data_IF_383056672986
#
_entry.id   IF_383056672986
#
_cell.length_a   1.000
_cell.length_b   1.000
_cell.length_c   1.000
_cell.angle_alpha   90.00
_cell.angle_beta   90.00
_cell.angle_gamma   90.00
#
_symmetry.space_group_name_H-M   'P 1'
#
loop_
_entity.id
_entity.type
_entity.pdbx_description
1 polymer ?
#
# COMPACT_ATOMS: atom_id res chain seq x y z
N UNK A 1 1.81 -2.85 15.76
CA UNK A 1 0.77 -2.56 15.99
C UNK A 1 -0.15 -1.00 15.76
N UNK A 2 -1.44 -0.80 15.20
CA UNK A 2 -1.53 -0.08 14.74
C UNK A 2 -1.08 1.86 15.44
N UNK A 3 -1.61 2.93 14.46
CA UNK A 3 -0.89 4.24 15.41
C UNK A 3 -2.36 4.79 15.85
N UNK A 4 -2.80 4.82 17.17
CA UNK A 4 -3.80 5.52 17.07
C UNK A 4 -4.32 7.07 16.40
N UNK A 5 -5.34 6.95 15.91
CA UNK A 5 -5.91 7.87 15.61
C UNK A 5 -6.43 9.26 16.33
N UNK A 6 -6.83 8.58 17.45
CA UNK A 6 -7.09 9.74 18.24
C UNK A 6 -6.32 10.62 19.41
N UNK A 7 -4.81 9.48 19.58
CA UNK A 7 -3.58 9.96 19.96
C UNK A 7 -3.44 11.16 19.51
N UNK A 8 -2.98 10.65 17.79
CA UNK A 8 -2.19 11.80 16.53
C UNK A 8 -3.01 12.92 16.95
N UNK A 9 -4.51 12.88 16.72
CA UNK A 9 -5.22 14.01 16.50
C UNK A 9 -5.30 15.25 17.98
N UNK A 10 -5.62 14.59 19.31
CA UNK A 10 -5.19 15.44 20.23
C UNK A 10 -4.00 15.94 20.44
N UNK A 11 -2.73 15.33 19.67
CA UNK A 11 -1.41 15.76 19.47
C UNK A 11 -1.18 17.12 18.67
N UNK A 12 -1.95 17.02 17.56
CA UNK A 12 -1.97 18.11 16.91
C UNK A 12 -2.57 19.45 17.07
N UNK A 13 -4.28 19.27 17.45
CA UNK A 13 -4.58 19.87 18.47
C UNK A 13 -4.10 20.58 19.08
N UNK A 14 -3.26 19.84 20.52
CA UNK A 14 -2.37 20.68 21.64
C UNK A 14 -1.22 21.34 20.98
N UNK A 15 -0.85 20.61 19.73
CA UNK A 15 0.71 21.84 19.53
C UNK A 15 -0.26 23.16 19.15
N UNK A 16 -1.25 22.62 18.00
CA UNK A 16 -1.61 23.88 17.36
C UNK A 16 -2.65 25.25 18.13
N UNK A 17 -3.13 24.57 19.13
CA UNK A 17 -3.40 25.41 20.58
C UNK A 17 -2.19 26.03 20.95
N UNK A 18 -1.29 25.50 21.74
CA UNK A 18 -0.37 25.82 22.43
C UNK A 18 0.06 26.84 21.59
N UNK A 19 0.86 27.21 20.31
CA UNK A 19 1.07 28.31 19.06
C UNK A 19 0.23 28.76 19.33
N UNK A 20 -1.28 28.65 19.77
CA UNK A 20 -2.43 30.06 18.92
C UNK A 20 -2.57 30.23 18.01
N UNK A 21 -2.15 28.87 16.78
CA UNK A 21 -1.83 29.27 15.57
C UNK A 21 -3.33 28.96 14.93
N UNK A 22 -4.64 28.72 15.47
CA UNK A 22 -5.54 27.81 14.75
C UNK A 22 -5.95 26.73 15.18
N UNK A 23 -7.43 25.93 14.03
CA UNK A 23 -8.06 25.14 14.62
C UNK A 23 -8.07 24.38 13.73
N UNK A 24 -7.86 23.15 13.74
CA UNK A 24 -8.50 21.88 12.59
C UNK A 24 -9.54 21.14 13.06
N UNK A 25 -10.66 21.34 11.44
CA UNK A 25 -11.49 20.59 11.82
C UNK A 25 -11.70 19.19 11.74
N UNK A 26 -12.17 18.04 12.17
CA UNK A 26 -12.31 16.57 12.59
C UNK A 26 -12.31 16.58 11.24
N UNK A 27 -13.36 16.99 9.96
CA UNK A 27 -13.15 16.50 8.36
C UNK A 27 -12.35 16.69 7.65
N UNK A 28 -11.55 18.28 7.98
CA UNK A 28 -10.21 18.62 7.77
C UNK A 28 -8.64 17.96 8.21
N UNK A 29 -9.06 17.25 9.39
CA UNK A 29 -8.06 15.96 9.79
C UNK A 29 -7.93 14.84 9.54
N UNK A 30 -9.27 14.23 8.98
CA UNK A 30 -9.23 13.01 8.34
C UNK A 30 -9.01 12.86 7.52
N UNK A 31 -9.32 14.08 6.03
CA UNK A 31 -8.39 14.55 4.81
C UNK A 31 -7.17 14.25 4.66
N UNK A 32 -6.62 15.45 6.03
CA UNK A 32 -5.23 15.08 5.99
C UNK A 32 -4.01 13.43 6.17
N UNK A 33 -5.28 13.05 7.32
CA UNK A 33 -4.13 11.79 7.92
C UNK A 33 -4.95 10.52 6.80
N UNK A 34 -5.53 10.90 5.67
CA UNK A 34 -5.81 9.88 4.82
C UNK A 34 -4.56 10.38 3.43
N UNK A 35 -3.94 11.69 3.39
CA UNK A 35 -3.52 11.97 2.33
C UNK A 35 -1.71 11.37 2.92
N UNK A 36 -2.06 11.89 4.70
CA UNK A 36 -0.85 11.54 5.10
C UNK A 36 0.06 9.90 4.73
N UNK A 37 -0.96 9.71 5.41
CA UNK A 37 -0.65 7.91 5.32
C UNK A 37 -0.71 7.60 4.09
N UNK A 38 -1.31 7.81 3.16
CA UNK A 38 -0.71 7.50 1.39
C UNK A 38 0.37 7.81 0.84
N UNK A 39 0.92 8.60 1.62
CA UNK A 39 2.13 9.34 1.52
C UNK A 39 3.30 8.27 1.83
N UNK A 40 3.30 8.11 3.14
CA UNK A 40 4.33 7.61 4.09
C UNK A 40 4.36 5.94 3.52
N UNK A 41 2.66 5.70 2.97
CA UNK A 41 2.82 4.07 2.54
C UNK A 41 3.26 3.97 1.14
N UNK A 42 3.28 5.05 0.62
CA UNK A 42 4.02 5.15 -0.93
C UNK A 42 5.52 5.16 -1.03
N UNK A 43 6.29 5.78 0.16
CA UNK A 43 7.51 6.15 0.11
C UNK A 43 8.48 4.83 0.63
N UNK A 44 7.22 3.36 0.94
CA UNK A 44 7.88 2.24 1.07
C UNK A 44 8.36 1.39 -0.15
N UNK A 45 7.82 2.23 -1.36
CA UNK A 45 7.89 1.68 -2.58
C UNK A 45 9.11 2.50 -3.49
N UNK A 46 10.25 2.90 -2.92
CA UNK A 46 10.96 3.00 -3.79
C UNK A 46 11.22 2.87 -5.46
N UNK A 47 11.52 3.67 -5.74
CA UNK A 47 11.96 3.33 -7.33
C UNK A 47 12.99 2.75 -7.58
N UNK A 48 13.19 0.88 -8.59
CA UNK A 48 14.10 0.37 -8.43
C UNK A 48 15.21 0.94 -9.17
N UNK A 49 15.40 2.27 -9.36
CA UNK A 49 16.12 2.78 -10.08
C UNK A 49 16.75 3.19 -9.06
N UNK A 50 16.65 3.81 -7.66
CA UNK A 50 17.12 4.23 -6.82
C UNK A 50 17.87 3.50 -6.12
N UNK A 51 17.55 2.00 -5.46
CA UNK A 51 17.83 0.91 -5.15
C UNK A 51 19.05 0.37 -5.76
N UNK A 52 19.33 0.65 -7.09
CA UNK A 52 20.15 0.07 -7.79
C UNK A 52 21.74 0.56 -7.55
N UNK A 53 21.25 2.18 -7.42
CA UNK A 53 22.32 3.60 -7.74
C UNK A 53 23.06 3.27 -6.12
N UNK A 54 22.05 2.97 -5.18
CA UNK A 54 22.85 2.67 -3.55
C UNK A 54 23.41 1.58 -4.18
N UNK A 55 23.87 0.45 -4.49
CA UNK A 55 24.68 -0.15 -4.42
C UNK A 55 25.74 -0.56 -4.81
N UNK A 56 25.87 0.93 -5.40
CA UNK A 56 26.99 0.80 -6.92
C UNK A 56 28.23 1.85 -6.18
N UNK A 57 28.10 2.09 -4.51
CA UNK A 57 28.44 3.37 -4.44
C UNK A 57 29.77 3.35 -3.42
N UNK A 58 28.92 2.17 -2.53
CA UNK A 58 29.47 1.50 -1.11
C UNK A 58 29.50 0.18 -0.90
N UNK A 59 31.34 0.22 -1.26
CA UNK A 59 32.03 -1.26 -0.78
C UNK A 59 32.50 -1.64 0.92
N UNK A 60 31.54 -0.40 1.91
CA UNK A 60 31.89 -0.73 3.04
C UNK A 60 30.89 -1.02 3.91
N UNK A 61 29.72 -0.98 3.25
CA UNK A 61 28.08 -1.01 4.13
C UNK A 61 27.09 -1.84 3.60
N UNK A 62 27.40 -3.43 3.08
CA UNK A 62 26.66 -4.53 2.76
C UNK A 62 25.66 -4.41 4.16
N UNK A 63 26.07 -4.27 5.60
CA UNK A 63 25.22 -4.52 6.73
C UNK A 63 24.28 -3.27 6.89
N UNK A 64 24.40 -2.24 6.27
CA UNK A 64 23.85 -1.15 6.54
C UNK A 64 22.57 -1.08 5.71
N UNK A 65 23.21 -1.65 4.17
CA UNK A 65 22.09 -2.01 3.45
C UNK A 65 20.95 -2.94 3.96
N UNK A 66 21.78 -3.90 4.05
CA UNK A 66 20.60 -5.01 4.56
C UNK A 66 19.58 -4.84 6.17
N UNK A 67 20.14 -4.31 6.48
CA UNK A 67 19.23 -2.96 7.49
C UNK A 67 18.57 -2.33 7.49
N UNK A 68 18.49 -1.99 6.39
CA UNK A 68 17.52 -0.24 5.81
C UNK A 68 16.20 -1.83 5.18
N UNK A 69 16.84 -2.23 4.13
CA UNK A 69 15.78 -3.31 3.49
C UNK A 69 15.17 -4.48 4.70
N UNK A 70 15.49 -5.05 5.58
CA UNK A 70 15.24 -5.40 6.57
C UNK A 70 13.63 -4.46 7.50
N UNK A 71 14.00 -3.63 7.61
CA UNK A 71 13.15 -2.24 8.14
C UNK A 71 12.17 -2.16 7.52
N UNK A 72 12.07 -2.02 5.82
CA UNK A 72 11.64 -1.53 4.86
C UNK A 72 10.21 -2.86 4.58
N UNK A 73 10.99 -4.02 4.56
CA UNK A 73 10.12 -5.52 4.36
C UNK A 73 9.48 -5.67 6.06
N UNK A 74 9.96 -5.11 6.94
CA UNK A 74 8.96 -5.20 8.50
C UNK A 74 8.16 -4.56 7.95
N UNK A 75 7.77 -3.13 8.12
CA UNK A 75 7.32 -2.19 7.45
C UNK A 75 5.56 -2.55 6.90
N UNK A 76 6.45 -3.15 5.93
CA UNK A 76 5.42 -3.25 4.53
C UNK A 76 4.92 -5.26 4.82
N UNK A 77 5.38 -5.60 5.51
CA UNK A 77 5.25 -7.26 5.86
C UNK A 77 3.65 -6.67 6.48
N UNK A 78 2.90 -6.32 7.14
CA UNK A 78 2.10 -5.82 7.53
C UNK A 78 0.83 -5.83 6.62
N UNK A 79 1.33 -5.22 5.51
CA UNK A 79 0.36 -5.34 4.30
C UNK A 79 0.57 -6.24 3.07
N UNK A 80 1.06 -7.34 3.52
CA UNK A 80 1.26 -8.69 3.02
C UNK A 80 0.54 -9.70 3.30
N UNK A 81 0.06 -9.81 2.12
CA UNK A 81 -1.02 -11.38 2.96
C UNK A 81 -0.88 -12.26 1.16
N UNK A 82 -1.23 -13.29 1.81
CA UNK A 82 -1.32 -14.62 0.46
C UNK A 82 -2.84 -14.78 0.76
N UNK A 83 -3.38 -14.49 -0.57
CA UNK A 83 -4.93 -14.76 -1.11
C UNK A 83 -5.02 -15.82 -2.35
N UNK A 84 -6.06 -16.43 -1.81
CA UNK A 84 -6.46 -17.32 -3.07
C UNK A 84 -7.32 -16.43 -3.85
N UNK A 85 -7.29 -16.13 -5.06
CA UNK A 85 -8.34 -15.86 -6.36
C UNK A 85 -9.39 -16.85 -6.28
N UNK A 86 -10.57 -16.12 -6.91
CA UNK A 86 -11.66 -16.26 -7.56
C UNK A 86 -11.98 -16.45 -8.56
N UNK A 87 -12.54 -17.41 -9.28
CA UNK A 87 -12.98 -17.62 -10.86
C UNK A 87 -14.62 -16.75 -10.73
N UNK A 88 -13.54 -15.53 -12.06
CA UNK A 88 -14.30 -14.91 -12.75
C UNK A 88 -14.87 -15.44 -14.30
N UNK A 89 -16.17 -16.56 -15.05
CA UNK A 89 -16.40 -16.79 -15.87
C UNK A 89 -17.11 -15.52 -17.03
N UNK A 90 -16.67 -15.36 -18.04
CA UNK A 90 -16.88 -14.31 -18.69
C UNK A 90 -18.01 -15.38 -19.92
N UNK A 91 -19.50 -15.14 -19.51
CA UNK A 91 -20.29 -16.09 -20.36
C UNK A 91 -20.51 -15.65 -21.74
N UNK A 92 -20.21 -14.69 -22.42
CA UNK A 92 -20.28 -14.74 -23.91
C UNK A 92 -19.10 -15.23 -24.41
N UNK A 93 -17.88 -15.54 -23.86
CA UNK A 93 -16.94 -16.36 -24.76
C UNK A 93 -15.92 -17.23 -24.14
N UNK A 94 -16.87 -17.94 -22.63
CA UNK A 94 -16.65 -19.18 -22.28
C UNK A 94 -15.19 -18.81 -21.23
N UNK A 95 -14.64 -17.61 -21.26
CA UNK A 95 -13.12 -16.94 -20.78
C UNK A 95 -13.18 -17.46 -19.39
N UNK A 96 -12.46 -17.61 -18.64
CA UNK A 96 -12.01 -17.83 -17.32
C UNK A 96 -10.82 -16.77 -16.68
N UNK A 97 -11.48 -15.92 -16.00
CA UNK A 97 -10.39 -14.80 -15.49
C UNK A 97 -9.99 -14.92 -13.88
N UNK A 98 -9.33 -14.91 -13.25
CA UNK A 98 -8.86 -14.68 -11.61
C UNK A 98 -9.10 -13.45 -10.99
N UNK A 99 -10.23 -13.17 -10.19
CA UNK A 99 -9.84 -12.31 -9.06
C UNK A 99 -9.61 -12.09 -7.76
N UNK A 100 -8.91 -11.36 -6.99
CA UNK A 100 -8.38 -10.91 -5.54
C UNK A 100 -9.96 -10.20 -4.83
N UNK A 101 -10.72 -10.73 -3.82
CA UNK A 101 -12.01 -10.84 -3.30
C UNK A 101 -12.15 -9.24 -2.78
N UNK A 102 -10.65 -8.85 -2.54
CA UNK A 102 -10.53 -7.39 -1.93
C UNK A 102 -9.33 -6.48 -2.52
N UNK A 103 -9.49 -5.20 -1.80
CA UNK A 103 -8.79 -4.15 -2.56
C UNK A 103 -7.32 -4.59 -2.88
N UNK A 104 -7.11 -4.62 -3.85
CA UNK A 104 -5.38 -4.74 -4.24
C UNK A 104 -4.58 -3.77 -4.62
N UNK A 105 -3.71 -3.36 -4.00
CA UNK A 105 -2.70 -1.96 -4.00
C UNK A 105 -1.59 -2.48 -5.14
N UNK A 106 -0.83 -3.56 -4.91
CA UNK A 106 -0.54 -4.51 -6.37
C UNK A 106 0.13 -6.26 -5.50
N UNK A 107 -0.14 -6.55 -7.00
CA UNK A 107 0.29 -8.23 -6.93
C UNK A 107 1.44 -8.80 -7.14
N UNK A 108 1.84 -9.21 -5.76
CA UNK A 108 3.33 -10.03 -6.23
C UNK A 108 3.50 -11.18 -7.26
N UNK A 109 3.94 -12.41 -6.79
CA UNK A 109 4.18 -13.58 -7.16
C UNK A 109 2.92 -14.26 -7.35
N UNK A 110 2.58 -15.13 -8.61
CA UNK A 110 1.21 -15.73 -8.86
C UNK A 110 1.60 -16.76 -8.57
N UNK A 111 1.01 -17.71 -7.85
CA UNK A 111 0.97 -19.54 -7.77
C UNK A 111 -0.04 -19.89 -8.44
N UNK A 112 0.11 -20.74 -9.65
CA UNK A 112 -0.94 -21.72 -10.30
C UNK A 112 -0.97 -22.73 -10.23
N UNK A 113 -2.28 -23.23 -8.92
CA UNK A 113 -2.29 -24.91 -8.93
C UNK A 113 -2.88 -25.72 -9.55
N UNK A 114 -2.06 -26.87 -10.35
CA UNK A 114 -2.91 -27.66 -11.08
C UNK A 114 -3.24 -29.55 -10.30
N UNK A 115 -4.63 -29.42 -10.12
CA UNK A 115 -4.68 -30.93 -9.54
C UNK A 115 -4.48 -31.90 -10.42
N UNK A 116 -4.28 -33.29 -10.09
CA UNK A 116 -3.78 -34.35 -10.88
C UNK A 116 -3.06 -35.15 -9.95
N UNK A 117 -2.26 -36.25 -10.24
CA UNK A 117 -1.13 -36.96 -9.89
C UNK A 117 0.02 -36.91 -10.54
N UNK A 118 1.00 -36.28 -10.51
CA UNK A 118 1.08 -35.33 -9.40
C UNK A 118 0.42 -34.17 -8.95
N UNK A 119 0.35 -33.49 -8.29
CA UNK A 119 -0.70 -32.13 -8.30
C UNK A 119 0.85 -31.24 -8.32
N UNK A 120 0.88 -30.10 -9.12
CA UNK A 120 1.71 -29.29 -9.77
C UNK A 120 1.39 -27.60 -8.92
N UNK A 121 2.42 -27.05 -8.46
CA UNK A 121 1.83 -25.72 -7.68
C UNK A 121 3.35 -25.21 -8.64
N UNK A 122 3.31 -23.77 -9.82
CA UNK A 122 4.23 -23.53 -10.85
C UNK A 122 4.06 -21.59 -10.22
N UNK A 123 5.20 -20.87 -10.09
CA UNK A 123 5.22 -19.79 -10.27
C UNK A 123 4.75 -19.25 -11.73
N UNK A 124 4.07 -18.23 -11.73
CA UNK A 124 3.18 -18.10 -13.02
C UNK A 124 3.67 -16.55 -13.50
N UNK A 125 4.34 -16.86 -14.84
CA UNK A 125 4.85 -15.58 -15.38
C UNK A 125 4.13 -14.70 -15.87
N UNK A 126 4.35 -13.48 -15.32
CA UNK A 126 3.83 -12.60 -16.10
C UNK A 126 3.98 -12.21 -17.43
N UNK A 127 3.32 -11.70 -18.65
CA UNK A 127 3.61 -11.21 -19.75
C UNK A 127 2.45 -10.36 -20.31
N UNK A 128 3.09 -9.63 -21.55
CA UNK A 128 2.12 -8.76 -21.73
C UNK A 128 1.11 -9.37 -22.78
N UNK A 129 0.09 -8.48 -23.56
CA UNK A 129 -1.29 -9.27 -23.95
C UNK A 129 -0.58 -9.85 -24.91
N UNK A 130 -0.16 -9.18 -25.92
CA UNK A 130 0.74 -8.98 -27.01
C UNK A 130 1.27 -10.51 -27.04
N UNK A 131 2.33 -10.47 -26.22
CA UNK A 131 3.24 -11.91 -25.88
C UNK A 131 2.45 -13.32 -25.46
N UNK A 132 1.55 -13.00 -24.74
CA UNK A 132 0.58 -14.03 -23.85
C UNK A 132 -0.02 -14.40 -25.62
N UNK A 133 -0.43 -13.63 -26.73
CA UNK A 133 -1.46 -14.29 -27.90
C UNK A 133 -0.43 -15.06 -28.85
N UNK A 134 1.00 -14.43 -28.85
CA UNK A 134 1.99 -15.01 -29.39
C UNK A 134 2.26 -16.36 -28.90
N UNK A 135 2.75 -16.37 -27.46
CA UNK A 135 3.03 -17.83 -26.93
C UNK A 135 1.61 -18.45 -27.02
N UNK A 136 0.69 -18.15 -26.78
CA UNK A 136 -0.02 -19.17 -26.74
C UNK A 136 -0.89 -20.02 -27.91
N UNK A 137 -0.67 -19.07 -29.18
CA UNK A 137 -0.65 -19.46 -30.63
C UNK A 137 0.41 -20.70 -31.07
N UNK A 138 1.67 -20.59 -30.38
CA UNK A 138 2.55 -21.45 -30.94
C UNK A 138 2.70 -22.57 -30.28
N UNK A 139 3.37 -23.64 -31.33
CA UNK A 139 3.60 -25.21 -31.02
C UNK A 139 4.85 -25.69 -30.27
N UNK A 140 5.80 -24.01 -30.73
CA UNK A 140 7.09 -24.44 -29.74
C UNK A 140 6.94 -24.22 -28.11
N UNK A 141 6.33 -22.65 -27.93
CA UNK A 141 6.46 -22.10 -27.20
C UNK A 141 5.30 -22.28 -25.80
N UNK A 142 4.38 -23.09 -26.48
CA UNK A 142 2.70 -22.91 -25.74
C UNK A 142 3.31 -23.33 -24.53
N UNK A 143 2.26 -22.65 -23.46
CA UNK A 143 2.33 -22.68 -21.66
C UNK A 143 2.25 -24.03 -21.71
N UNK A 144 2.81 -24.52 -20.47
CA UNK A 144 2.77 -25.73 -19.55
C UNK A 144 2.23 -25.65 -18.27
N UNK A 145 1.76 -26.84 -17.39
CA UNK A 145 1.67 -26.63 -16.29
C UNK A 145 3.11 -26.17 -15.25
N UNK A 146 4.39 -26.40 -16.33
CA UNK A 146 5.41 -25.97 -15.06
C UNK A 146 5.82 -24.64 -15.55
N UNK A 147 5.13 -23.94 -17.11
CA UNK A 147 5.59 -22.60 -17.02
C UNK A 147 4.35 -22.12 -17.58
N UNK A 148 3.43 -22.30 -16.37
CA UNK A 148 2.21 -21.42 -17.30
C UNK A 148 2.57 -19.79 -17.32
N UNK A 149 1.36 -19.37 -17.46
CA UNK A 149 1.63 -17.36 -18.26
C UNK A 149 0.60 -16.96 -17.61
N UNK A 150 0.33 -15.23 -17.45
CA UNK A 150 -0.69 -14.65 -17.00
C UNK A 150 -0.12 -12.99 -17.58
N UNK A 151 -1.63 -12.48 -18.02
CA UNK A 151 -1.64 -11.25 -18.17
C UNK A 151 -2.34 -10.74 -17.39
N UNK A 152 -3.02 -9.26 -17.50
CA UNK A 152 -3.60 -8.16 -16.63
C UNK A 152 -4.46 -7.44 -17.52
N UNK A 153 -5.57 -7.76 -16.94
CA UNK A 153 -7.03 -7.37 -17.84
C UNK A 153 -7.57 -6.38 -16.63
N UNK A 154 -8.28 -5.28 -17.37
CA UNK A 154 -8.98 -4.72 -16.36
C UNK A 154 -10.73 -4.86 -16.59
N UNK A 155 -10.91 -5.40 -15.67
CA UNK A 155 -12.68 -6.02 -15.72
C UNK A 155 -13.70 -4.62 -15.67
N UNK A 156 -14.66 -5.01 -15.97
CA UNK A 156 -16.15 -3.90 -16.18
C UNK A 156 -16.63 -3.56 -14.48
N UNK A 157 -16.54 -4.51 -13.82
CA UNK A 157 -16.50 -5.11 -12.60
C UNK A 157 -15.70 -4.62 -11.44
N UNK A 158 -16.29 -3.54 -10.24
CA UNK A 158 -15.55 -2.82 -9.46
C UNK A 158 -14.17 -2.49 -9.57
N UNK A 159 -13.68 -2.23 -10.78
CA UNK A 159 -12.74 -1.58 -11.30
C UNK A 159 -11.29 -3.06 -11.22
N UNK A 160 -11.60 -4.08 -10.71
CA UNK A 160 -10.74 -4.94 -10.24
C UNK A 160 -9.87 -5.43 -11.63
N UNK A 161 -8.53 -5.73 -10.94
CA UNK A 161 -7.77 -6.87 -12.35
C UNK A 161 -7.98 -7.84 -12.01
N UNK A 162 -8.51 -8.21 -13.27
CA UNK A 162 -8.57 -9.43 -13.61
C UNK A 162 -7.01 -9.78 -14.45
N UNK A 163 -6.58 -11.41 -14.18
CA UNK A 163 -5.72 -12.44 -14.34
C UNK A 163 -6.59 -13.41 -15.64
N UNK A 164 -6.00 -13.09 -16.83
CA UNK A 164 -5.60 -14.57 -17.64
C UNK A 164 -4.65 -15.47 -17.75
N UNK A 165 -4.96 -16.36 -16.96
CA UNK A 165 -3.73 -17.35 -17.02
C UNK A 165 -3.53 -18.88 -18.25
N UNK A 166 -3.08 -19.18 -18.53
CA UNK A 166 -2.75 -20.52 -19.57
C UNK A 166 -1.60 -21.22 -19.09
N UNK A 167 -1.60 -22.23 -18.69
CA UNK A 167 -3.02 -23.28 -19.21
C UNK A 167 -3.55 -22.74 -18.09
N UNK A 168 -4.97 -23.09 -18.20
CA UNK A 168 -6.18 -23.17 -17.26
C UNK A 168 -5.89 -23.66 -16.11
N UNK A 169 -5.45 -23.07 -14.33
CA UNK A 169 -5.43 -23.45 -13.07
C UNK A 169 -6.97 -23.98 -12.46
N UNK A 170 -6.52 -24.90 -11.83
CA UNK A 170 -7.62 -25.31 -10.85
C UNK A 170 -7.94 -24.16 -9.73
N UNK A 171 -6.49 -23.78 -9.07
CA UNK A 171 -6.55 -22.43 -8.03
C UNK A 171 -5.70 -21.74 -8.09
N UNK A 172 -5.13 -20.61 -7.54
CA UNK A 172 -4.55 -19.30 -8.10
C UNK A 172 -4.44 -18.70 -6.78
N UNK A 173 -3.10 -18.71 -6.33
CA UNK A 173 -2.59 -17.80 -4.89
C UNK A 173 -1.76 -16.65 -5.47
N UNK A 174 -2.17 -15.40 -5.03
CA UNK A 174 -0.93 -14.92 -5.28
C UNK A 174 -0.51 -14.07 -3.44
N UNK A 175 0.70 -13.81 -3.87
CA UNK A 175 1.48 -12.67 -2.29
C UNK A 175 0.63 -11.33 -2.71
N UNK A 176 -0.56 -10.47 -1.99
CA UNK A 176 -0.46 -9.13 -2.65
C UNK A 176 -0.33 -8.05 -1.52
N UNK A 177 0.04 -6.88 -1.88
CA UNK A 177 0.00 -5.89 -0.65
C UNK A 177 -1.52 -4.98 -0.92
N UNK A 178 -1.57 -4.96 0.09
CA UNK A 178 -2.89 -3.91 0.47
C UNK A 178 -2.80 -2.90 0.35
N UNK A 179 -3.56 -2.19 -0.19
CA UNK A 179 -3.39 -0.48 0.42
C UNK A 179 -4.57 -0.70 1.94
N UNK A 180 -3.62 0.20 2.61
CA UNK A 180 -4.56 0.49 3.71
C UNK A 180 -5.29 1.40 3.74
N UNK A 181 -6.51 1.10 5.09
CA UNK A 181 -7.91 1.03 5.19
C UNK A 181 -7.78 3.13 5.69
N UNK A 182 -8.19 4.18 5.23
CA UNK A 182 -8.04 5.17 4.95
C UNK A 182 -8.50 5.52 6.77
N UNK A 183 -7.64 6.31 7.61
CA UNK A 183 -7.83 6.65 9.48
C UNK A 183 -9.00 7.63 9.18
N UNK A 184 -9.70 7.68 10.33
CA UNK A 184 -10.67 8.29 10.26
C UNK A 184 -11.17 8.52 11.73
N UNK A 185 -11.14 9.57 12.26
CA UNK A 185 -10.90 10.29 13.73
C UNK A 185 -12.80 10.54 13.49
N UNK A 186 -13.54 9.14 13.76
CA UNK A 186 -14.67 9.28 13.94
C UNK A 186 -15.52 10.34 15.30
N UNK A 187 -16.79 11.26 15.38
CA UNK A 187 -17.15 11.84 16.07
C UNK A 187 -18.52 12.09 16.30
N UNK A 188 -18.86 12.56 17.19
CA UNK A 188 -20.65 12.43 17.44
C UNK A 188 -20.35 14.32 18.00
N UNK A 189 -21.36 14.68 17.20
CA UNK A 189 -22.19 16.47 17.77
C UNK A 189 -22.68 16.78 19.45
N UNK A 190 -21.91 16.73 20.35
CA UNK A 190 -22.70 17.17 21.56
C UNK A 190 -23.79 18.29 21.38
N UNK A 191 -24.03 18.83 22.76
CA UNK A 191 -25.40 19.30 22.99
C UNK A 191 -24.73 21.04 22.49
N UNK A 192 -23.37 21.08 22.69
CA UNK A 192 -22.90 22.59 22.93
C UNK A 192 -22.09 22.98 21.47
N UNK A 193 -22.44 21.57 20.46
CA UNK A 193 -21.67 21.68 19.12
C UNK A 193 -19.96 21.24 19.06
N UNK A 194 -19.72 20.94 20.60
CA UNK A 194 -18.61 20.17 20.31
C UNK A 194 -18.49 18.70 19.58
N UNK A 195 -17.11 18.31 19.39
CA UNK A 195 -17.02 17.43 18.68
C UNK A 195 -16.55 16.51 19.70
N UNK A 196 -17.29 15.04 20.24
CA UNK A 196 -16.71 14.37 20.83
C UNK A 196 -16.14 12.95 20.15
N UNK A 197 -15.19 12.23 20.67
CA UNK A 197 -14.71 11.07 20.20
C UNK A 197 -15.82 9.76 20.45
N UNK A 198 -15.65 9.31 19.09
CA UNK A 198 -16.56 7.96 19.45
C UNK A 198 -15.29 6.92 18.43
N UNK A 199 -14.95 5.77 19.60
CA UNK A 199 -14.14 4.96 19.25
C UNK A 199 -15.17 3.86 18.06
N UNK A 200 -16.24 3.98 18.07
CA UNK A 200 -17.02 3.04 17.50
C UNK A 200 -17.08 3.28 15.61
N UNK A 201 -16.95 4.45 15.42
CA UNK A 201 -16.67 5.45 13.88
C UNK A 201 -15.31 5.49 13.46
N UNK A 202 -14.90 5.00 14.90
CA UNK A 202 -13.10 5.72 14.60
C UNK A 202 -12.45 4.37 13.64
N UNK A 203 -11.15 4.49 12.90
CA UNK A 203 -10.64 3.92 11.95
C UNK A 203 -9.23 4.27 12.55
N UNK A 204 -8.34 3.70 13.38
CA UNK A 204 -7.05 4.10 13.36
C UNK A 204 -5.87 3.86 11.92
N UNK A 205 -4.78 4.53 11.65
CA UNK A 205 -3.73 4.29 11.09
C UNK A 205 -3.44 2.61 10.84
N UNK A 206 -3.34 2.22 9.84
CA UNK A 206 -2.95 1.05 9.95
C UNK A 206 -1.05 0.73 9.48
N UNK A 207 -0.15 2.18 9.64
CA UNK A 207 1.17 1.90 9.39
C UNK A 207 1.58 1.63 11.07
N UNK A 208 3.06 1.72 11.03
CA UNK A 208 3.82 0.99 12.04
C UNK A 208 3.57 1.95 13.15
N UNK A 209 3.82 1.40 14.48
CA UNK A 209 3.93 2.81 15.49
C UNK A 209 5.22 3.75 15.26
N UNK A 210 6.27 2.97 14.82
CA UNK A 210 7.18 3.98 14.79
C UNK A 210 6.84 5.12 13.34
N UNK A 211 6.18 5.05 13.10
CA UNK A 211 5.77 6.28 12.09
C UNK A 211 4.79 7.31 12.66
N UNK A 212 4.41 6.90 13.79
CA UNK A 212 4.04 8.19 14.57
C UNK A 212 4.08 9.53 14.69
N UNK A 213 5.59 10.03 14.91
CA UNK A 213 6.24 11.23 14.83
C UNK A 213 6.28 11.51 12.98
N UNK A 214 6.33 10.91 12.27
CA UNK A 214 6.25 11.31 11.04
C UNK A 214 5.32 11.45 10.59
N UNK A 215 3.92 11.22 11.10
CA UNK A 215 2.50 10.86 10.68
C UNK A 215 2.21 12.58 11.51
N UNK A 216 2.31 13.16 12.43
CA UNK A 216 2.24 14.36 13.15
C UNK A 216 2.95 15.30 12.51
N UNK A 217 4.36 15.26 12.11
CA UNK A 217 4.82 16.26 11.34
C UNK A 217 4.20 16.18 10.03
N UNK A 218 4.24 15.87 9.43
CA UNK A 218 3.83 15.48 8.57
C UNK A 218 2.55 16.47 8.23
N UNK A 219 1.14 16.06 8.88
CA UNK A 219 -0.27 16.75 9.36
C UNK A 219 0.19 17.96 9.64
N UNK A 220 1.08 18.04 10.49
CA UNK A 220 1.64 19.82 10.57
C UNK A 220 1.80 20.49 9.62
N UNK A 221 2.91 19.91 8.76
CA UNK A 221 2.93 21.16 7.96
C UNK A 221 1.63 21.32 6.29
N UNK A 222 0.63 20.35 6.64
CA UNK A 222 -0.61 20.56 5.73
C UNK A 222 -1.48 21.40 6.64
N UNK A 223 -1.30 21.12 8.10
CA UNK A 223 -2.19 22.35 8.78
C UNK A 223 -1.57 24.04 8.87
N UNK A 224 -0.12 24.07 8.82
CA UNK A 224 0.84 25.11 8.34
C UNK A 224 0.39 26.10 7.43
N UNK A 225 -0.30 25.17 6.16
CA UNK A 225 -0.74 25.51 4.93
C UNK A 225 -2.05 25.82 5.03
N UNK A 226 -2.79 25.05 5.34
CA UNK A 226 -4.36 25.69 5.59
C UNK A 226 -4.15 26.98 6.24
N UNK A 227 -3.65 26.75 7.42
CA UNK A 227 -3.78 28.13 8.72
C UNK A 227 -2.97 29.32 7.62
N UNK A 228 -2.62 29.01 6.67
CA UNK A 228 -1.15 29.74 6.35
C UNK A 228 -0.43 30.74 7.06
N UNK A 229 0.11 29.53 7.83
CA UNK A 229 1.51 30.25 8.69
C UNK A 229 3.13 29.86 7.81
N UNK A 230 3.91 30.13 7.55
CA UNK A 230 5.05 30.05 7.10
C UNK A 230 6.24 29.56 8.41
N UNK A 231 6.03 29.67 9.52
CA UNK A 231 6.73 29.25 10.80
C UNK A 231 6.18 27.88 11.01
N UNK A 232 5.01 27.43 10.86
CA UNK A 232 4.45 25.64 10.84
C UNK A 232 5.61 25.08 9.99
N UNK A 233 5.40 25.41 8.54
CA UNK A 233 5.48 24.70 7.53
C UNK A 233 7.19 24.98 7.84
N UNK A 234 7.97 26.03 8.09
CA UNK A 234 9.02 25.82 7.72
C UNK A 234 9.95 24.96 9.05
N UNK A 235 9.31 24.80 10.27
CA UNK A 235 9.87 23.95 11.06
C UNK A 235 9.41 22.51 10.73
N UNK A 236 8.11 21.91 10.13
CA UNK A 236 7.86 21.06 9.78
C UNK A 236 8.60 20.48 8.40
N UNK A 237 9.31 21.27 7.73
CA UNK A 237 9.86 20.98 6.30
C UNK A 237 11.70 20.65 7.27
N UNK A 238 12.26 21.23 8.32
CA UNK A 238 13.52 21.13 8.65
C UNK A 238 12.88 19.92 9.50
N UNK A 239 12.09 19.11 10.58
CA UNK A 239 11.94 17.75 10.81
C UNK A 239 12.25 16.92 9.60
N UNK A 240 10.95 17.25 8.68
CA UNK A 240 10.84 16.17 7.31
C UNK A 240 12.21 15.87 6.62
N UNK A 241 12.91 16.91 6.56
CA UNK A 241 13.76 16.36 6.03
C UNK A 241 15.04 15.81 7.07
N UNK A 242 15.50 16.34 8.04
CA UNK A 242 16.35 15.19 9.18
C UNK A 242 15.97 13.70 8.86
N UNK A 243 14.09 13.74 9.31
CA UNK A 243 13.74 12.16 9.45
C UNK A 243 14.36 11.70 7.51
N UNK A 244 14.31 12.17 6.18
CA UNK A 244 14.54 12.07 5.15
C UNK A 244 15.71 11.50 5.62
N UNK A 245 16.82 11.97 5.66
CA UNK A 245 18.66 12.16 5.98
C UNK A 245 18.74 10.73 7.11
N UNK A 246 18.26 10.76 7.76
CA UNK A 246 18.37 9.71 9.17
C UNK A 246 17.91 8.12 8.37
N UNK A 247 16.59 8.45 6.93
CA UNK A 247 16.40 7.17 6.85
C UNK A 247 17.12 6.76 5.83
N UNK A 248 18.09 7.83 5.05
CA UNK A 248 19.20 7.68 3.75
C UNK A 248 19.85 7.09 4.26
N UNK A 249 20.34 7.28 5.42
CA UNK A 249 21.92 7.26 6.51
C UNK A 249 21.71 6.21 6.64
#
# INVERSE_FOLDING_TARGET
MAVSVNTVYQTVLYILNKEQRGYITPAEFNSLATQVQDEIFNSYFPDGNQLNRLNQNNTQNDTEFFNMFEDIYYKVASFIQEVEFSIFTVTQNNQFFYYPSSQVYKIGEVISTYTGQPTYSSITQLVSKAEYSKIERSKLTKPTKQYPIYYYQKGSENGSNLLKISPMPNAVTANIIFKPLNPNWGFITGSLNQYIYNAGTSQDFQLDVSEQSNIIVKILKYCGVIINNPTIIQVAEQESKEVEINDKS
#
